data_IF_035407236173
#
_entry.id   IF_035407236173
#
_cell.length_a   1.000
_cell.length_b   1.000
_cell.length_c   1.000
_cell.angle_alpha   90.00
_cell.angle_beta   90.00
_cell.angle_gamma   90.00
#
_symmetry.space_group_name_H-M   'P 1'
#
loop_
_entity.id
_entity.type
_entity.pdbx_description
1 polymer ?
#
# COMPACT_ATOMS: atom_id res chain seq x y z
N UNK A 1 10.10 6.47 -17.08
CA UNK A 1 9.53 7.46 -16.62
C UNK A 1 8.63 7.05 -14.76
N UNK A 2 7.49 6.16 -15.10
CA UNK A 2 6.79 5.36 -14.12
C UNK A 2 6.84 5.40 -13.03
N UNK A 3 8.09 4.15 -12.65
CA UNK A 3 8.64 4.10 -11.58
C UNK A 3 8.68 4.99 -9.98
N UNK A 4 9.16 6.03 -10.96
CA UNK A 4 10.26 7.16 -10.19
C UNK A 4 8.68 8.09 -9.75
N UNK A 5 7.84 8.33 -10.29
CA UNK A 5 6.93 9.30 -10.34
C UNK A 5 5.56 8.56 -9.27
N UNK A 6 5.60 6.77 -9.02
CA UNK A 6 4.79 6.21 -8.42
C UNK A 6 5.50 5.95 -7.38
N UNK A 7 6.62 5.73 -6.93
CA UNK A 7 7.58 5.96 -5.38
C UNK A 7 7.66 7.23 -4.86
N UNK A 8 7.89 8.27 -5.91
CA UNK A 8 7.89 9.59 -5.13
C UNK A 8 6.47 10.01 -5.12
N UNK A 9 5.18 9.32 -5.14
CA UNK A 9 3.83 10.14 -5.04
C UNK A 9 4.32 9.99 -3.04
N UNK A 10 3.73 11.68 -2.85
CA UNK A 10 3.88 11.91 -1.33
C UNK A 10 2.33 10.76 -0.65
N UNK A 11 1.63 10.97 -1.22
CA UNK A 11 0.31 10.36 -0.77
C UNK A 11 0.90 8.76 -0.40
N UNK A 12 1.37 8.57 -1.27
CA UNK A 12 2.21 6.77 -1.16
C UNK A 12 2.86 6.59 0.02
N UNK A 13 3.77 7.79 0.12
CA UNK A 13 4.79 8.05 1.20
C UNK A 13 4.28 7.66 2.51
N UNK A 14 3.13 9.33 2.96
CA UNK A 14 2.15 9.15 4.29
C UNK A 14 1.52 7.38 4.23
N UNK A 15 0.72 6.93 3.42
CA UNK A 15 0.22 5.78 3.58
C UNK A 15 1.34 5.38 4.50
N UNK A 16 2.55 4.68 3.64
CA UNK A 16 3.24 3.27 3.92
C UNK A 16 3.75 4.14 5.18
N UNK A 17 3.83 5.22 5.88
CA UNK A 17 4.85 5.78 6.80
C UNK A 17 3.18 5.35 8.28
N UNK A 18 2.53 5.60 7.63
CA UNK A 18 1.15 5.59 8.61
C UNK A 18 1.25 3.92 8.92
N UNK A 19 1.46 2.84 7.83
CA UNK A 19 1.20 1.66 8.01
C UNK A 19 2.63 1.21 8.77
N UNK A 20 3.57 1.34 8.17
CA UNK A 20 4.95 0.95 9.43
C UNK A 20 4.79 1.49 10.52
N UNK A 21 4.57 2.40 11.12
CA UNK A 21 4.65 3.01 12.09
C UNK A 21 4.18 2.25 13.73
N UNK A 22 2.98 2.07 12.98
CA UNK A 22 2.33 1.07 14.12
C UNK A 22 3.17 -0.35 14.48
N UNK A 23 4.37 -0.96 13.59
CA UNK A 23 5.17 -1.96 13.76
C UNK A 23 6.24 -1.75 14.45
N UNK A 24 6.62 -0.46 14.41
CA UNK A 24 7.42 0.32 14.88
C UNK A 24 7.05 0.36 16.83
N UNK A 25 7.66 -0.48 17.36
CA UNK A 25 7.99 -0.17 18.73
C UNK A 25 8.57 0.98 19.52
N UNK A 26 8.56 1.72 20.53
CA UNK A 26 9.17 2.13 20.97
C UNK A 26 10.72 1.81 21.35
N UNK A 27 10.79 0.42 21.73
CA UNK A 27 12.10 0.03 22.39
C UNK A 27 13.01 -0.85 21.42
N UNK A 28 12.90 -0.25 20.07
CA UNK A 28 13.57 -0.99 19.10
C UNK A 28 14.75 0.65 19.10
N UNK A 29 15.88 -0.34 18.88
CA UNK A 29 17.12 0.71 18.56
C UNK A 29 17.05 1.43 16.70
N UNK A 30 17.88 2.63 16.83
CA UNK A 30 17.38 2.99 15.18
C UNK A 30 17.74 2.23 14.26
N UNK A 31 19.31 0.86 14.52
CA UNK A 31 19.42 0.09 13.32
C UNK A 31 18.19 -0.63 13.23
N UNK A 32 17.50 -1.50 14.38
CA UNK A 32 16.29 -2.24 13.67
C UNK A 32 15.45 -1.35 13.29
N UNK A 33 14.62 -0.31 13.40
CA UNK A 33 13.60 0.60 12.62
C UNK A 33 14.51 0.53 11.44
N UNK A 34 15.56 0.69 10.92
CA UNK A 34 15.87 0.92 9.29
C UNK A 34 16.12 -0.74 8.84
N UNK A 35 16.31 -1.36 9.87
CA UNK A 35 16.01 -3.16 9.52
C UNK A 35 14.82 -2.97 9.13
N UNK A 36 14.10 -3.46 9.45
CA UNK A 36 12.39 -3.40 9.10
C UNK A 36 12.29 -2.57 8.31
N UNK A 37 12.26 -1.38 8.17
CA UNK A 37 12.37 -0.47 6.74
C UNK A 37 12.40 -0.98 5.97
N UNK A 38 13.86 -1.57 5.54
CA UNK A 38 14.49 -2.39 4.48
C UNK A 38 13.83 -3.61 4.05
N UNK A 39 13.55 -4.70 4.72
CA UNK A 39 12.85 -5.62 4.71
C UNK A 39 11.60 -5.34 4.12
N UNK A 40 10.76 -4.32 4.80
CA UNK A 40 9.83 -3.95 4.01
C UNK A 40 9.33 -3.28 2.71
N UNK A 41 10.50 -2.46 2.48
CA UNK A 41 10.95 -2.08 0.94
C UNK A 41 11.38 -3.18 -0.02
N UNK A 42 11.73 -4.12 0.63
CA UNK A 42 12.44 -5.20 -0.49
C UNK A 42 11.16 -6.01 -0.52
N UNK A 43 10.53 -6.21 0.22
CA UNK A 43 9.07 -7.24 -0.22
C UNK A 43 8.53 -6.57 -1.05
N UNK A 44 8.03 -5.22 -0.87
CA UNK A 44 7.09 -4.43 -1.74
C UNK A 44 8.44 -4.13 -3.40
N UNK A 45 9.30 -4.12 -3.37
CA UNK A 45 9.80 -3.90 -4.65
C UNK A 45 10.12 -5.66 -5.11
N UNK A 46 10.17 -6.57 -4.95
CA UNK A 46 9.88 -7.56 -5.42
C UNK A 46 8.21 -8.08 -5.98
N UNK A 47 7.47 -7.50 -4.86
CA UNK A 47 6.07 -7.45 -5.19
C UNK A 47 5.60 -6.88 -6.32
N UNK A 48 6.00 -5.66 -6.74
CA UNK A 48 5.63 -4.54 -8.08
C UNK A 48 6.64 -4.86 -8.70
N UNK A 49 7.86 -5.93 -9.12
CA UNK A 49 8.60 -6.75 -9.92
C UNK A 49 7.46 -7.54 -10.76
N UNK A 50 6.88 -8.94 -9.80
CA UNK A 50 6.12 -9.53 -10.23
C UNK A 50 4.89 -8.95 -10.31
N UNK A 51 3.78 -8.15 -10.06
CA UNK A 51 2.74 -7.79 -10.49
C UNK A 51 3.04 -6.83 -11.83
N UNK A 52 4.33 -6.29 -12.26
CA UNK A 52 4.46 -5.40 -13.16
C UNK A 52 4.92 -6.62 -14.68
N UNK A 53 5.80 -7.46 -14.25
CA UNK A 53 5.49 -8.36 -15.32
C UNK A 53 4.17 -9.45 -15.41
N UNK A 54 3.96 -9.84 -14.10
CA UNK A 54 2.23 -10.18 -14.97
C UNK A 54 1.28 -9.33 -15.86
N UNK A 55 1.35 -8.15 -15.34
CA UNK A 55 0.50 -6.92 -15.99
C UNK A 55 1.06 -6.98 -17.89
N UNK A 56 2.28 -7.13 -17.78
CA UNK A 56 2.50 -6.92 -19.12
C UNK A 56 2.24 -8.14 -19.97
N UNK A 57 1.58 -9.23 -19.81
CA UNK A 57 0.80 -10.31 -20.42
C UNK A 57 -0.43 -9.61 -21.18
N UNK A 58 -0.37 -9.59 -22.26
CA UNK A 58 -1.39 -9.25 -23.26
C UNK A 58 -2.84 -9.16 -22.77
N UNK A 59 -2.96 -10.61 -22.44
CA UNK A 59 -4.39 -11.40 -22.04
C UNK A 59 -4.86 -10.21 -20.89
N UNK A 60 -4.03 -10.27 -19.69
CA UNK A 60 -4.26 -9.62 -18.36
C UNK A 60 -4.53 -8.19 -18.44
N UNK A 61 -3.64 -7.49 -19.26
CA UNK A 61 -3.43 -6.15 -19.54
C UNK A 61 -5.06 -5.99 -20.22
N UNK A 62 -5.45 -6.44 -21.24
CA UNK A 62 -6.80 -6.14 -21.97
C UNK A 62 -7.94 -6.27 -20.77
N UNK A 63 -7.53 -7.49 -20.15
CA UNK A 63 -8.75 -8.05 -19.14
C UNK A 63 -8.90 -6.40 -18.17
N UNK A 64 -7.87 -6.21 -17.60
CA UNK A 64 -7.47 -4.96 -16.72
C UNK A 64 -8.13 -3.74 -16.93
N UNK A 65 -7.74 -3.74 -18.67
CA UNK A 65 -8.34 -2.63 -19.19
C UNK A 65 -9.61 -2.30 -19.34
N UNK A 66 -10.58 -3.48 -20.11
CA UNK A 66 -11.70 -3.55 -20.34
C UNK A 66 -12.91 -3.83 -18.68
N UNK A 67 -12.13 -3.60 -17.91
CA UNK A 67 -12.84 -3.74 -16.35
C UNK A 67 -12.44 -3.11 -15.14
N UNK A 68 -11.41 -1.72 -16.13
CA UNK A 68 -10.60 -1.18 -14.93
C UNK A 68 -11.87 -0.33 -14.28
N UNK A 69 -13.06 0.20 -14.83
CA UNK A 69 -14.27 1.03 -14.17
C UNK A 69 -14.65 0.22 -12.75
N UNK A 70 -14.87 -1.24 -12.98
CA UNK A 70 -15.20 -2.08 -12.18
C UNK A 70 -14.13 -2.08 -10.87
N UNK A 71 -12.78 -2.21 -11.40
CA UNK A 71 -12.07 -2.79 -10.42
C UNK A 71 -11.95 -1.40 -9.46
N UNK A 72 -12.03 -0.29 -9.85
CA UNK A 72 -12.01 0.78 -9.37
C UNK A 72 -12.85 1.09 -8.69
N UNK A 73 -14.02 1.02 -9.06
CA UNK A 73 -15.33 1.07 -7.90
C UNK A 73 -15.32 0.26 -6.31
N UNK A 74 -14.31 -1.48 -7.28
CA UNK A 74 -14.97 -2.42 -6.12
C UNK A 74 -13.75 -1.74 -5.07
N UNK A 75 -12.09 -1.13 -5.92
CA UNK A 75 -11.33 -0.61 -4.60
C UNK A 75 -11.69 0.39 -3.45
N UNK A 76 -12.53 1.17 -4.40
CA UNK A 76 -13.17 2.46 -3.41
C UNK A 76 -13.74 2.14 -2.63
N UNK A 77 -14.64 1.45 -2.83
CA UNK A 77 -15.99 0.65 -1.79
C UNK A 77 -15.06 -0.17 -0.88
N UNK A 78 -14.34 -0.60 -1.15
CA UNK A 78 -13.51 -1.40 0.16
C UNK A 78 -12.76 -0.17 0.97
N UNK A 79 -12.14 0.73 0.36
CA UNK A 79 -11.67 1.62 1.37
C UNK A 79 -12.24 2.92 1.40
N UNK A 80 -13.44 2.89 1.51
CA UNK A 80 -14.73 3.44 2.08
C UNK A 80 -14.77 2.45 3.39
N UNK A 81 -15.22 1.35 3.03
CA UNK A 81 -15.45 0.69 4.48
C UNK A 81 -14.44 0.59 5.73
N UNK A 82 -12.71 0.33 5.28
CA UNK A 82 -12.28 0.61 6.31
C UNK A 82 -12.19 1.56 6.56
N UNK A 83 -12.47 3.04 6.08
CA UNK A 83 -12.11 4.33 6.49
C UNK A 83 -13.18 4.34 7.58
N UNK A 84 -14.39 3.94 7.22
CA UNK A 84 -15.72 3.61 8.18
C UNK A 84 -15.18 3.12 9.80
N UNK A 85 -14.65 1.78 9.87
CA UNK A 85 -14.10 1.11 10.16
C UNK A 85 -13.39 1.61 10.94
N UNK A 86 -12.04 2.10 10.43
CA UNK A 86 -11.18 2.57 11.82
C UNK A 86 -11.48 4.08 12.20
N UNK A 87 -12.21 4.48 11.85
CA UNK A 87 -12.96 5.73 12.49
C UNK A 87 -14.01 5.18 13.25
N UNK A 88 -15.00 4.35 13.31
CA UNK A 88 -15.61 3.86 14.69
C UNK A 88 -14.53 2.68 15.69
N UNK A 89 -13.46 2.48 15.44
CA UNK A 89 -12.39 2.28 16.46
C UNK A 89 -11.45 3.23 16.72
N UNK A 90 -11.44 3.94 17.07
CA UNK A 90 -10.43 5.49 16.82
C UNK A 90 -11.38 5.49 17.70
N UNK A 91 -12.85 6.28 17.89
CA UNK A 91 -13.91 7.11 18.54
C UNK A 91 -13.80 5.89 20.06
N UNK A 92 -14.17 4.66 19.83
CA UNK A 92 -14.27 3.75 20.94
C UNK A 92 -13.10 3.57 21.60
N UNK A 93 -11.65 4.01 21.25
CA UNK A 93 -10.34 3.95 22.02
C UNK A 93 -10.23 5.11 22.78
N UNK A 94 -11.26 6.68 22.64
CA UNK A 94 -10.96 7.71 23.27
C UNK A 94 -11.80 8.27 24.07
N UNK A 95 -12.80 7.25 23.91
CA UNK A 95 -14.37 7.42 25.19
C UNK A 95 -13.77 5.91 26.63
#
# INVERSE_FOLDING_TARGET
>A
MGLTTSLINPKILIFFTSVFSQFINNDFNDYNKVGIGLLAGIIDTVWYILVSYSVNLPNLKNYIISNQRIIFLFFGIILIIYSIYLVSMSIEYFI
#
